data_IF_133106879135
#
_entry.id   IF_133106879135
#
_cell.length_a   1.000
_cell.length_b   1.000
_cell.length_c   1.000
_cell.angle_alpha   90.00
_cell.angle_beta   90.00
_cell.angle_gamma   90.00
#
_symmetry.space_group_name_H-M   'P 1'
#
loop_
_entity.id
_entity.type
_entity.pdbx_description
1 polymer ?
#
# COMPACT_ATOMS: atom_id res chain seq x y z
N UNK A 1 3.28 -0.85 2.56
CA UNK A 1 3.03 -0.58 3.91
C UNK A 1 3.21 -2.38 4.52
N UNK A 2 2.15 -3.25 4.26
CA UNK A 2 1.50 -4.42 4.96
C UNK A 2 2.63 -5.39 4.77
N UNK A 3 3.28 -5.76 3.69
CA UNK A 3 5.30 -6.51 3.60
C UNK A 3 5.84 -6.05 3.78
N UNK A 4 6.29 -4.71 4.17
CA UNK A 4 7.50 -4.36 5.35
C UNK A 4 7.09 -4.67 6.45
N UNK A 5 5.87 -4.28 7.02
CA UNK A 5 5.40 -3.69 8.62
C UNK A 5 5.58 -5.77 9.04
N UNK A 6 4.82 -6.74 7.88
CA UNK A 6 5.16 -8.06 8.11
C UNK A 6 6.27 -8.76 8.16
N UNK A 7 7.08 -7.83 7.21
CA UNK A 7 8.91 -8.53 7.05
C UNK A 7 9.46 -7.87 8.39
N UNK A 8 9.73 -6.64 8.87
CA UNK A 8 10.17 -6.61 10.23
C UNK A 8 9.19 -7.00 11.30
N UNK A 9 8.14 -7.44 11.45
CA UNK A 9 7.49 -7.91 13.14
C UNK A 9 8.15 -9.53 12.91
N UNK A 10 8.32 -9.92 11.73
CA UNK A 10 9.48 -11.28 11.35
C UNK A 10 10.31 -11.40 11.47
N UNK A 11 10.58 -10.25 11.40
CA UNK A 11 12.49 -10.00 11.79
C UNK A 11 12.90 -9.74 13.10
N UNK A 12 11.76 -9.34 14.00
CA UNK A 12 11.67 -9.24 15.50
C UNK A 12 11.46 -9.76 16.14
N UNK A 13 10.25 -10.72 15.54
CA UNK A 13 10.00 -12.76 16.16
C UNK A 13 11.68 -13.25 15.88
N UNK A 14 12.06 -13.19 14.66
CA UNK A 14 13.21 -14.12 14.67
C UNK A 14 14.43 -13.70 15.40
N UNK A 15 14.74 -12.91 15.72
CA UNK A 15 16.03 -12.04 16.44
C UNK A 15 15.64 -12.18 18.12
N UNK A 16 14.24 -12.42 18.28
CA UNK A 16 13.93 -12.32 19.98
C UNK A 16 13.50 -13.44 20.55
N UNK A 17 13.66 -14.68 19.76
CA UNK A 17 13.63 -15.80 20.73
C UNK A 17 14.09 -16.31 21.51
N UNK A 18 13.07 -15.55 22.90
CA UNK A 18 13.33 -15.26 24.43
C UNK A 18 12.94 -14.27 25.11
N UNK A 19 12.81 -13.56 24.19
CA UNK A 19 12.18 -11.75 24.73
C UNK A 19 10.93 -12.23 24.53
N UNK A 20 10.38 -11.77 24.21
CA UNK A 20 8.73 -12.07 23.08
C UNK A 20 8.20 -13.38 22.97
N UNK A 21 6.88 -13.91 22.88
CA UNK A 21 6.36 -14.46 22.76
C UNK A 21 5.86 -14.57 21.24
N UNK A 22 4.92 -15.50 20.89
CA UNK A 22 4.32 -15.38 19.70
C UNK A 22 2.83 -14.52 20.07
N UNK A 23 2.71 -14.62 20.87
CA UNK A 23 1.35 -14.49 21.62
C UNK A 23 1.11 -12.20 21.82
N UNK A 24 2.66 -11.90 21.50
CA UNK A 24 2.91 -10.48 21.73
C UNK A 24 2.92 -9.98 20.51
N UNK A 25 2.81 -10.64 19.67
CA UNK A 25 3.22 -9.84 17.97
C UNK A 25 1.40 -9.92 17.38
N UNK A 26 0.99 -10.58 18.13
CA UNK A 26 -0.77 -11.07 16.95
C UNK A 26 -1.05 -9.29 16.57
N UNK A 27 -1.19 -8.47 17.61
CA UNK A 27 -1.94 -7.57 17.14
C UNK A 27 -1.40 -6.54 16.82
N UNK A 28 -0.26 -6.51 16.58
CA UNK A 28 0.66 -6.02 15.50
C UNK A 28 1.11 -6.91 13.97
N UNK A 29 0.85 -8.02 13.84
CA UNK A 29 0.33 -8.83 12.37
C UNK A 29 -1.13 -8.93 12.14
N UNK A 30 -1.65 -8.66 13.17
CA UNK A 30 -3.48 -8.59 12.53
C UNK A 30 -3.55 -7.11 12.08
N UNK A 31 -2.89 -6.06 12.59
CA UNK A 31 -3.18 -4.27 11.98
C UNK A 31 -2.14 -4.51 10.61
N UNK A 32 -1.27 -4.98 10.75
CA UNK A 32 -0.57 -4.99 9.22
C UNK A 32 -1.43 -5.83 8.10
N UNK A 33 -1.93 -7.10 8.28
CA UNK A 33 -2.94 -7.66 7.69
C UNK A 33 -4.34 -6.78 7.51
N UNK A 34 -4.12 -6.25 8.13
CA UNK A 34 -5.61 -4.80 7.75
C UNK A 34 -5.43 -3.94 7.05
N UNK A 35 -4.27 -3.08 7.28
CA UNK A 35 -3.62 -2.34 6.25
C UNK A 35 -3.63 -2.59 5.39
N UNK A 36 -3.21 -3.96 4.64
CA UNK A 36 -2.57 -4.17 3.63
C UNK A 36 -3.78 -4.65 3.16
N UNK A 37 -4.93 -5.31 3.60
CA UNK A 37 -6.21 -5.30 3.11
C UNK A 37 -7.30 -4.09 2.82
N UNK A 38 -6.92 -2.83 3.50
CA UNK A 38 -7.29 -2.07 2.87
C UNK A 38 -6.89 -1.06 2.05
N UNK A 39 -5.49 -1.29 1.85
CA UNK A 39 -4.70 -0.63 0.33
C UNK A 39 -5.50 -1.42 -0.79
N UNK A 40 -5.37 -2.87 -1.12
CA UNK A 40 -6.18 -3.80 -2.00
C UNK A 40 -7.23 -3.41 -2.25
N UNK A 41 -8.20 -3.13 -1.41
CA UNK A 41 -10.18 -2.59 -1.44
C UNK A 41 -9.59 -1.32 -2.02
N UNK A 42 -8.74 -0.27 -1.95
CA UNK A 42 -8.70 1.22 -2.57
C UNK A 42 -8.30 1.00 -3.75
N UNK A 43 -7.24 0.24 -4.16
CA UNK A 43 -6.67 -0.20 -5.58
C UNK A 43 -7.67 -0.48 -6.50
N UNK A 44 -8.41 -1.89 -5.95
CA UNK A 44 -9.47 -2.05 -6.81
C UNK A 44 -10.72 -1.24 -7.15
N UNK A 45 -11.39 -0.60 -5.92
CA UNK A 45 -11.89 0.88 -6.22
C UNK A 45 -12.01 1.58 -6.96
N UNK A 46 -10.34 2.13 -6.93
CA UNK A 46 -9.93 3.35 -8.15
C UNK A 46 -9.84 2.50 -9.68
N UNK A 47 -10.04 1.21 -9.46
CA UNK A 47 -9.91 0.30 -10.80
C UNK A 47 -11.26 0.07 -11.54
N UNK A 48 -12.08 -0.21 -10.47
CA UNK A 48 -13.40 0.00 -10.61
C UNK A 48 -13.80 1.25 -11.17
N UNK A 49 -13.56 2.66 -10.38
CA UNK A 49 -14.29 3.90 -11.28
C UNK A 49 -13.45 4.05 -12.40
N UNK A 50 -12.21 4.11 -12.60
CA UNK A 50 -11.32 4.13 -14.07
C UNK A 50 -12.05 3.41 -15.38
N UNK A 51 -12.55 1.92 -14.52
CA UNK A 51 -13.57 1.03 -15.36
C UNK A 51 -14.75 1.69 -16.14
N UNK A 52 -15.77 1.98 -14.95
CA UNK A 52 -17.13 3.44 -14.93
C UNK A 52 -16.73 4.17 -16.37
N UNK A 53 -15.72 5.03 -15.66
CA UNK A 53 -15.65 6.22 -16.26
C UNK A 53 -15.26 6.13 -18.30
N UNK A 54 -14.28 5.01 -18.19
CA UNK A 54 -14.05 4.42 -19.58
C UNK A 54 -15.69 3.68 -20.61
N UNK A 55 -16.54 3.69 -19.69
CA UNK A 55 -17.54 2.91 -20.17
C UNK A 55 -18.82 4.02 -20.57
N UNK A 56 -18.84 4.63 -20.02
CA UNK A 56 -19.31 6.12 -19.80
C UNK A 56 -18.93 6.97 -20.79
N UNK A 57 -17.53 7.32 -21.04
CA UNK A 57 -17.05 8.31 -22.02
C UNK A 57 -17.27 7.41 -23.80
N UNK A 58 -17.42 5.99 -23.50
CA UNK A 58 -17.59 5.27 -24.70
C UNK A 58 -19.16 5.45 -24.93
N UNK A 59 -20.00 6.03 -24.51
CA UNK A 59 -21.07 6.17 -24.66
C UNK A 59 -21.61 7.69 -25.55
N UNK A 60 -21.10 8.49 -25.76
CA UNK A 60 -21.40 9.82 -26.37
C UNK A 60 -22.28 10.71 -25.23
N UNK A 61 -21.99 12.00 -25.18
CA UNK A 61 -21.73 12.80 -24.03
C UNK A 61 -22.41 13.26 -22.86
N UNK A 62 -21.93 12.36 -21.83
CA UNK A 62 -22.33 13.39 -20.20
C UNK A 62 -21.14 14.01 -20.65
N UNK A 63 -21.51 15.44 -20.49
CA UNK A 63 -20.63 16.87 -19.56
C UNK A 63 -19.02 16.14 -19.78
N UNK A 64 -18.28 16.79 -21.05
CA UNK A 64 -16.95 16.23 -21.51
C UNK A 64 -15.95 16.69 -20.17
N UNK A 65 -16.75 17.60 -19.97
CA UNK A 65 -15.81 19.14 -18.46
C UNK A 65 -15.74 18.13 -17.42
N UNK A 66 -17.08 17.15 -16.92
CA UNK A 66 -17.63 16.29 -15.67
C UNK A 66 -16.85 14.81 -15.79
N UNK A 67 -16.72 14.45 -17.21
CA UNK A 67 -15.84 13.41 -16.70
C UNK A 67 -14.46 13.54 -17.14
N UNK A 68 -13.80 14.53 -17.53
CA UNK A 68 -12.04 14.64 -17.11
C UNK A 68 -12.32 15.50 -16.11
N UNK A 69 -13.17 15.65 -15.36
CA UNK A 69 -12.53 16.03 -13.59
C UNK A 69 -12.99 14.73 -13.39
N UNK A 70 -13.87 13.86 -13.01
CA UNK A 70 -14.27 12.34 -12.45
C UNK A 70 -12.57 11.91 -12.89
N UNK A 71 -12.38 11.69 -14.03
CA UNK A 71 -11.06 10.91 -14.44
C UNK A 71 -9.78 11.62 -13.56
N UNK A 72 -9.36 12.50 -13.28
CA UNK A 72 -8.56 13.55 -12.34
C UNK A 72 -8.85 13.05 -10.83
N UNK A 73 -9.93 13.00 -10.45
CA UNK A 73 -10.44 12.71 -8.72
C UNK A 73 -10.16 10.88 -9.07
N UNK A 74 -10.02 10.38 -9.92
CA UNK A 74 -9.76 8.91 -9.60
C UNK A 74 -8.71 8.87 -9.73
N UNK A 75 -8.01 9.47 -10.19
CA UNK A 75 -6.38 9.58 -10.51
C UNK A 75 -5.52 10.18 -9.08
N UNK A 76 -6.53 10.70 -8.34
CA UNK A 76 -5.77 11.54 -7.49
C UNK A 76 -5.68 10.68 -6.44
N UNK A 77 -6.61 9.36 -6.16
CA UNK A 77 -7.27 7.99 -5.71
C UNK A 77 -5.75 7.65 -5.43
N UNK A 78 -5.02 7.02 -6.87
CA UNK A 78 -4.13 7.03 -7.12
C UNK A 78 -2.83 7.43 -6.40
N UNK A 79 -2.60 8.51 -6.59
CA UNK A 79 -1.78 9.34 -5.99
C UNK A 79 -1.91 9.27 -4.46
N UNK A 80 -2.88 9.34 -4.28
CA UNK A 80 -3.18 8.87 -2.76
C UNK A 80 -2.71 7.61 -2.07
N UNK A 81 -3.38 6.64 -2.52
CA UNK A 81 -2.67 5.26 -2.16
C UNK A 81 -1.01 5.46 -2.73
N UNK A 82 -0.46 5.19 -3.66
CA UNK A 82 1.26 5.21 -4.12
C UNK A 82 1.78 5.16 -2.62
N UNK A 83 2.12 6.58 -1.79
CA UNK A 83 2.96 6.96 -1.04
C UNK A 83 2.43 5.87 0.34
N UNK A 84 1.76 5.28 0.34
CA UNK A 84 1.68 4.43 1.36
C UNK A 84 1.86 2.91 0.77
N UNK A 85 2.28 2.74 -0.41
CA UNK A 85 3.15 1.64 -0.79
C UNK A 85 4.72 2.53 -0.53
N UNK A 86 5.17 3.22 -1.19
CA UNK A 86 6.34 3.97 -1.73
C UNK A 86 7.26 4.48 -0.59
N UNK A 87 6.91 3.97 1.22
CA UNK A 87 7.80 3.74 1.95
C UNK A 87 8.88 2.57 1.94
N UNK A 88 9.43 1.86 0.96
CA UNK A 88 9.33 0.89 0.67
C UNK A 88 10.25 0.18 -0.54
N UNK A 89 11.30 1.64 -0.63
CA UNK A 89 12.28 1.34 -1.86
C UNK A 89 13.67 1.79 -0.87
N UNK A 90 13.38 2.88 -0.52
CA UNK A 90 14.50 4.01 0.25
C UNK A 90 15.20 3.55 1.32
N UNK A 91 14.59 2.61 2.03
CA UNK A 91 15.28 1.93 3.14
C UNK A 91 16.33 0.86 2.98
N UNK A 92 16.26 -0.03 1.81
CA UNK A 92 17.32 -0.73 1.46
C UNK A 92 18.03 -0.16 1.00
N UNK A 93 18.61 0.80 0.93
CA UNK A 93 20.44 1.32 0.68
C UNK A 93 21.15 1.93 1.48
N UNK A 94 20.30 2.28 2.58
CA UNK A 94 20.90 2.72 4.35
C UNK A 94 21.10 1.38 4.90
N UNK A 95 20.79 0.43 4.94
CA UNK A 95 20.89 -0.79 5.87
C UNK A 95 21.87 -1.77 5.05
N UNK A 96 22.12 -1.91 4.12
CA UNK A 96 23.41 -2.44 3.52
C UNK A 96 25.15 -1.87 3.54
N UNK A 97 24.84 -0.58 4.29
CA UNK A 97 26.19 0.29 4.36
C UNK A 97 27.15 0.07 5.47
N UNK A 98 26.19 -0.62 6.22
CA UNK A 98 27.12 -0.87 7.67
C UNK A 98 27.47 -2.28 7.80
N UNK A 99 28.23 -3.27 6.49
CA UNK A 99 28.95 -4.27 6.86
C UNK A 99 29.92 -4.19 6.04
N UNK A 100 30.84 -3.60 6.14
CA UNK A 100 32.24 -3.87 5.46
C UNK A 100 33.26 -2.78 6.49
N UNK A 101 33.45 -3.34 7.70
CA UNK A 101 34.81 -3.16 7.93
C UNK A 101 34.94 -3.98 9.43
N UNK A 102 35.85 -5.24 9.29
CA UNK A 102 36.27 -5.94 9.84
C UNK A 102 36.42 -7.44 9.52
#
# INVERSE_FOLDING_TARGET
MGEQLQSFIQDLMERNKGVFKEGDFKDCQGAAADIREMIRRLESTEINFRRKLSEISAKQPPDKEKIIYLQGLVDGMNLAIKPMEIQYDNERKTTQGYRSEE
#
